data_IF_299863840946
#
_entry.id   IF_299863840946
#
_cell.length_a   1.000
_cell.length_b   1.000
_cell.length_c   1.000
_cell.angle_alpha   90.00
_cell.angle_beta   90.00
_cell.angle_gamma   90.00
#
_symmetry.space_group_name_H-M   'P 1'
#
loop_
_entity.id
_entity.type
_entity.pdbx_description
1 polymer ?
#
# COMPACT_ATOMS: atom_id res chain seq x y z
N UNK A 1 10.80 1.76 1.19
CA UNK A 1 10.26 2.53 -0.14
C UNK A 1 11.44 2.01 -1.10
N UNK A 2 10.41 1.99 -2.74
CA UNK A 2 11.09 1.66 -3.71
C UNK A 2 11.40 3.14 -4.35
N UNK A 3 12.29 4.17 -3.87
CA UNK A 3 12.58 5.34 -4.31
C UNK A 3 13.70 5.53 -4.84
N UNK A 4 13.89 6.46 -5.88
CA UNK A 4 14.91 6.40 -6.87
C UNK A 4 15.60 8.20 -6.65
N UNK A 5 15.97 8.75 -8.20
CA UNK A 5 16.96 9.68 -7.89
C UNK A 5 16.16 10.95 -9.05
N UNK A 6 14.98 10.34 -9.45
CA UNK A 6 13.96 11.19 -10.05
C UNK A 6 13.21 12.66 -9.75
N UNK A 7 13.19 12.73 -8.12
CA UNK A 7 12.86 14.08 -7.74
C UNK A 7 12.64 13.52 -5.95
N UNK A 8 12.38 12.60 -6.00
CA UNK A 8 12.34 11.88 -4.19
C UNK A 8 13.05 12.46 -2.88
N UNK A 9 13.06 12.93 -2.60
CA UNK A 9 12.92 13.69 -1.05
C UNK A 9 13.69 12.69 -0.09
N UNK A 10 14.96 12.83 0.57
CA UNK A 10 15.32 12.08 1.66
C UNK A 10 15.83 12.58 2.99
N UNK A 11 15.15 12.20 4.04
CA UNK A 11 15.52 12.90 5.84
C UNK A 11 16.81 12.42 5.75
N UNK A 12 17.72 13.51 5.74
CA UNK A 12 19.14 13.11 6.60
C UNK A 12 19.23 13.96 8.03
N UNK A 13 19.43 12.93 9.13
CA UNK A 13 19.58 12.97 10.17
C UNK A 13 21.00 12.79 10.69
N UNK A 14 21.53 13.44 11.30
CA UNK A 14 22.80 13.58 11.74
C UNK A 14 22.64 13.66 13.62
N UNK A 15 21.49 13.89 13.95
CA UNK A 15 21.36 13.56 15.51
C UNK A 15 21.51 12.37 16.06
N UNK A 16 22.36 11.85 16.97
CA UNK A 16 22.66 10.48 17.48
C UNK A 16 21.59 9.80 18.41
N UNK A 17 21.04 11.11 19.41
CA UNK A 17 19.64 10.74 19.57
C UNK A 17 18.08 10.33 18.78
N UNK A 18 18.51 10.72 17.65
CA UNK A 18 17.14 10.50 16.87
C UNK A 18 17.96 9.27 15.85
N UNK A 19 19.01 8.87 15.53
CA UNK A 19 19.72 7.83 14.83
C UNK A 19 18.92 6.37 15.46
N UNK A 20 18.47 5.48 14.56
CA UNK A 20 17.45 4.34 15.12
C UNK A 20 18.79 3.33 15.52
N UNK A 21 18.44 2.92 16.82
CA UNK A 21 19.65 1.70 17.53
C UNK A 21 19.52 0.14 16.78
N UNK A 22 18.77 0.22 16.08
CA UNK A 22 18.01 -1.19 15.16
C UNK A 22 18.02 -0.61 13.81
N UNK A 23 18.47 -1.28 12.96
CA UNK A 23 18.08 -1.53 11.89
C UNK A 23 17.65 -2.32 11.51
N UNK A 24 16.85 -2.22 10.36
CA UNK A 24 16.15 -3.56 9.23
C UNK A 24 16.91 -3.97 7.84
N UNK A 25 16.36 -4.79 7.73
CA UNK A 25 16.72 -5.40 6.40
C UNK A 25 15.77 -4.78 5.32
N UNK A 26 16.36 -3.93 4.07
CA UNK A 26 15.00 -3.54 3.24
C UNK A 26 14.71 -4.67 2.77
N UNK A 27 13.25 -3.86 2.43
CA UNK A 27 12.45 -4.84 1.41
C UNK A 27 12.59 -5.36 0.53
N UNK A 28 12.94 -6.32 -0.11
CA UNK A 28 12.70 -6.63 -1.59
C UNK A 28 11.93 -6.42 -2.18
N UNK A 29 12.44 -5.43 -3.54
CA UNK A 29 11.61 -4.34 -4.49
C UNK A 29 11.48 -5.27 -5.67
N UNK A 30 10.89 -6.44 -5.93
CA UNK A 30 10.55 -7.23 -6.95
C UNK A 30 9.96 -6.64 -8.29
N UNK A 31 10.36 -5.78 -9.31
CA UNK A 31 9.95 -4.74 -10.30
C UNK A 31 8.63 -5.93 -10.98
N UNK A 32 7.61 -5.82 -11.09
CA UNK A 32 6.33 -6.77 -11.42
C UNK A 32 5.96 -6.40 -12.95
N UNK A 33 6.42 -7.34 -13.79
CA UNK A 33 6.54 -6.87 -15.02
C UNK A 33 5.26 -6.50 -16.01
N UNK A 34 5.67 -5.27 -16.65
CA UNK A 34 5.00 -4.47 -16.96
C UNK A 34 2.95 -5.22 -17.89
N UNK A 35 1.98 -4.92 -17.50
CA UNK A 35 1.16 -5.36 -18.54
C UNK A 35 1.80 -5.12 -19.83
N UNK A 36 1.67 -6.39 -21.22
CA UNK A 36 1.43 -5.24 -22.61
C UNK A 36 0.98 -4.56 -22.57
N UNK A 37 1.16 -3.36 -23.12
CA UNK A 37 1.12 -1.70 -23.71
C UNK A 37 0.32 -2.77 -25.08
N UNK A 38 -1.13 -1.33 -25.40
CA UNK A 38 -1.33 -2.16 -26.25
C UNK A 38 -0.89 -0.74 -27.24
N UNK A 39 -0.46 -0.97 -28.95
CA UNK A 39 0.94 -0.46 -29.98
C UNK A 39 0.03 0.75 -29.94
N UNK A 40 -0.71 1.29 -29.61
CA UNK A 40 -2.17 2.31 -30.06
C UNK A 40 -3.12 2.91 -28.93
N UNK A 41 -2.63 3.98 -28.41
CA UNK A 41 -3.68 4.63 -27.02
C UNK A 41 -4.96 5.23 -27.95
N UNK A 42 -6.00 4.82 -27.71
CA UNK A 42 -6.81 5.12 -28.45
C UNK A 42 -7.67 6.21 -27.27
N UNK A 43 -8.53 6.98 -27.62
CA UNK A 43 -9.66 8.13 -26.66
C UNK A 43 -10.23 7.30 -26.39
N UNK A 44 -10.86 6.30 -26.43
CA UNK A 44 -11.52 5.58 -25.78
C UNK A 44 -10.96 4.96 -24.27
N UNK A 45 -9.40 4.54 -25.03
CA UNK A 45 -8.91 3.32 -23.47
C UNK A 45 -8.45 5.07 -22.67
N UNK A 46 -8.18 5.83 -23.13
CA UNK A 46 -7.76 7.53 -21.99
C UNK A 46 -9.13 7.59 -21.70
N UNK A 47 -10.66 7.95 -22.01
CA UNK A 47 -11.57 7.98 -20.97
C UNK A 47 -11.96 6.65 -19.80
N UNK A 48 -11.60 5.52 -20.35
CA UNK A 48 -11.70 4.24 -19.75
C UNK A 48 -10.91 4.26 -18.68
N UNK A 49 -9.22 4.78 -19.19
CA UNK A 49 -8.51 4.72 -17.72
C UNK A 49 -8.62 5.66 -16.86
N UNK A 50 -9.50 6.95 -17.49
CA UNK A 50 -9.41 7.89 -16.01
C UNK A 50 -10.94 7.85 -15.52
N UNK A 51 -11.84 7.40 -16.07
CA UNK A 51 -13.11 6.84 -15.49
C UNK A 51 -13.12 5.66 -14.64
N UNK A 52 -11.98 5.13 -14.44
CA UNK A 52 -11.45 3.93 -13.45
C UNK A 52 -10.68 4.68 -13.05
N UNK A 53 -9.14 5.49 -12.13
CA UNK A 53 -8.62 5.85 -11.76
C UNK A 53 -8.72 5.95 -10.46
N UNK A 54 -9.89 6.10 -10.09
CA UNK A 54 -10.50 6.58 -8.71
C UNK A 54 -10.70 4.88 -8.04
N UNK A 55 -10.89 4.04 -8.76
CA UNK A 55 -11.43 2.11 -8.20
C UNK A 55 -10.19 2.01 -7.92
N UNK A 56 -8.74 2.53 -9.07
CA UNK A 56 -7.11 1.48 -8.24
C UNK A 56 -6.35 2.21 -8.01
N UNK A 57 -6.96 3.52 -6.93
CA UNK A 57 -6.46 4.30 -6.16
C UNK A 57 -6.46 3.61 -4.47
N UNK A 58 -6.17 2.76 -4.38
CA UNK A 58 -6.31 2.12 -2.87
C UNK A 58 -5.53 2.34 -1.85
N UNK A 59 -4.46 3.29 -1.76
CA UNK A 59 -3.19 3.05 -1.11
C UNK A 59 -3.59 3.82 0.01
N UNK A 60 -4.42 5.17 0.17
CA UNK A 60 -5.16 5.28 1.29
C UNK A 60 -6.04 4.80 2.44
N UNK A 61 -6.76 3.26 1.66
CA UNK A 61 -7.14 2.31 2.53
C UNK A 61 -6.12 1.48 3.19
N UNK A 62 -5.29 1.58 2.68
CA UNK A 62 -4.19 0.11 2.79
C UNK A 62 -3.14 1.13 4.35
N UNK A 63 -3.34 2.09 3.87
CA UNK A 63 -2.61 3.35 5.01
C UNK A 63 -2.94 3.34 6.35
N UNK A 64 -4.74 3.47 6.47
CA UNK A 64 -5.57 3.14 7.13
C UNK A 64 -5.51 2.14 8.32
N UNK A 65 -5.70 1.05 7.59
CA UNK A 65 -5.04 -0.40 7.81
C UNK A 65 -4.08 -0.83 8.81
N UNK A 66 -2.71 -0.34 7.90
CA UNK A 66 -1.68 -0.46 8.91
C UNK A 66 -1.22 0.63 9.65
N UNK A 67 -2.27 2.07 9.94
CA UNK A 67 -2.06 2.29 11.16
C UNK A 67 -2.20 2.04 12.08
N UNK A 68 -3.83 0.70 12.26
CA UNK A 68 -4.82 0.31 13.02
C UNK A 68 -3.47 -0.96 13.37
N UNK A 69 -3.46 -1.54 12.91
CA UNK A 69 -2.58 -3.00 13.28
C UNK A 69 -1.25 -2.96 13.56
N UNK A 70 -0.76 -1.37 13.37
CA UNK A 70 0.75 -0.76 14.05
C UNK A 70 0.64 -0.61 15.22
N UNK A 71 -0.50 -0.31 15.23
CA UNK A 71 -1.29 0.35 16.86
C UNK A 71 -1.29 -0.79 17.64
N UNK A 72 -1.87 -1.78 17.55
CA UNK A 72 -2.17 -2.69 17.74
C UNK A 72 -1.63 -4.03 17.85
N UNK A 73 -0.57 -4.12 17.15
CA UNK A 73 0.39 -5.27 16.99
C UNK A 73 2.16 -5.13 16.89
N UNK A 74 2.27 -3.49 16.96
CA UNK A 74 3.14 -2.84 16.54
C UNK A 74 3.63 -3.01 14.67
N UNK A 75 4.47 -2.31 14.32
CA UNK A 75 4.93 -1.67 13.19
C UNK A 75 5.43 -3.09 12.52
N UNK A 76 6.33 -3.84 13.52
CA UNK A 76 7.12 -5.22 13.08
C UNK A 76 5.57 -6.35 12.41
N UNK A 77 4.51 -6.47 12.95
CA UNK A 77 3.74 -7.45 12.87
C UNK A 77 3.27 -7.82 11.17
N UNK A 78 3.15 -9.05 11.24
CA UNK A 78 2.63 -9.89 10.09
C UNK A 78 1.76 -9.68 9.22
N UNK A 79 0.97 -8.74 9.87
CA UNK A 79 -0.27 -7.80 9.26
C UNK A 79 0.47 -6.81 8.49
N UNK A 80 1.10 -5.68 9.50
CA UNK A 80 2.11 -4.46 8.66
C UNK A 80 2.85 -4.61 7.67
N UNK A 81 4.08 -6.25 7.60
CA UNK A 81 4.08 -6.19 6.39
C UNK A 81 3.61 -6.94 5.62
N UNK A 82 2.27 -7.50 5.56
CA UNK A 82 1.64 -7.87 4.08
C UNK A 82 1.21 -6.36 3.72
N UNK A 83 0.55 -5.11 4.63
CA UNK A 83 -0.07 -4.02 4.01
C UNK A 83 0.81 -3.73 3.60
N UNK A 84 2.49 -3.56 3.65
CA UNK A 84 3.34 -2.94 3.56
C UNK A 84 4.22 -2.86 1.74
N UNK A 85 3.66 -4.24 1.60
CA UNK A 85 3.87 -5.33 0.67
C UNK A 85 2.91 -4.38 -0.73
N UNK A 86 1.80 -4.62 0.35
CA UNK A 86 0.13 -4.60 -0.80
C UNK A 86 0.65 -2.56 -1.26
N UNK A 87 0.43 -1.86 -0.17
CA UNK A 87 1.54 0.04 -0.68
C UNK A 87 1.75 -0.37 -1.30
N UNK A 88 3.50 -1.10 -1.50
CA UNK A 88 4.08 -0.68 -2.85
C UNK A 88 3.27 -0.90 -4.16
N UNK A 89 2.71 -2.17 -4.15
CA UNK A 89 2.36 -2.57 -5.56
C UNK A 89 1.01 -1.29 -5.64
N UNK A 90 0.11 -0.90 -4.56
CA UNK A 90 -0.51 0.54 -4.76
C UNK A 90 0.03 1.44 -5.59
N UNK A 91 0.90 2.12 -4.88
CA UNK A 91 1.76 2.94 -5.95
C UNK A 91 1.98 2.96 -6.95
N UNK A 92 2.13 1.65 -7.41
CA UNK A 92 3.05 1.22 -8.94
C UNK A 92 1.52 1.08 -9.70
N UNK A 93 0.68 0.88 -9.20
CA UNK A 93 -0.65 0.40 -10.18
C UNK A 93 -0.59 1.43 -10.86
N UNK A 94 -0.44 2.59 -10.96
CA UNK A 94 -1.27 3.32 -12.18
C UNK A 94 0.08 3.24 -13.40
N UNK A 95 1.69 2.95 -12.68
CA UNK A 95 3.02 2.74 -13.80
C UNK A 95 2.42 1.41 -14.90
N UNK A 96 1.70 0.32 -14.59
CA UNK A 96 2.11 -0.91 -14.34
C UNK A 96 0.51 -1.29 -14.71
N UNK A 97 -0.40 -0.69 -15.03
CA UNK A 97 -1.94 -0.84 -14.95
C UNK A 97 -2.26 -2.40 -14.41
N UNK A 98 -2.05 -3.05 -13.51
CA UNK A 98 -2.04 -3.61 -12.48
C UNK A 98 -3.56 -2.95 -11.70
N UNK A 99 -4.49 -3.76 -11.52
CA UNK A 99 -5.43 -3.73 -10.34
C UNK A 99 -4.97 -4.87 -9.42
N UNK A 100 -4.99 -4.42 -7.80
CA UNK A 100 -5.06 -4.81 -6.72
C UNK A 100 -6.48 -5.34 -5.97
N UNK A 101 -6.23 -6.69 -6.75
CA UNK A 101 -7.67 -7.37 -6.50
C UNK A 101 -7.79 -7.98 -5.24
N UNK A 102 -6.95 -8.29 -4.72
CA UNK A 102 -7.03 -8.51 -2.78
C UNK A 102 -7.79 -7.60 -1.90
N UNK A 103 -9.01 -7.15 -2.02
CA UNK A 103 -10.00 -6.13 -1.23
C UNK A 103 -10.15 -7.51 0.07
N UNK A 104 -10.48 -8.44 -0.49
CA UNK A 104 -10.96 -9.57 0.50
C UNK A 104 -10.66 -9.90 1.52
N UNK A 105 -8.89 -9.70 2.04
CA UNK A 105 -7.91 -10.04 2.16
C UNK A 105 -7.66 -8.95 4.00
N UNK A 106 -8.71 -7.42 3.13
CA UNK A 106 -8.15 -6.42 4.10
C UNK A 106 -9.90 -5.93 5.04
N UNK A 107 -10.68 -6.87 4.12
CA UNK A 107 -12.41 -6.80 4.89
C UNK A 107 -12.13 -7.28 6.46
N UNK A 108 -11.50 -8.45 6.36
CA UNK A 108 -11.80 -9.43 7.49
C UNK A 108 -11.91 -9.23 8.86
N UNK A 109 -11.61 -7.83 9.42
CA UNK A 109 -11.44 -7.26 10.63
C UNK A 109 -12.92 -6.55 10.56
N UNK A 110 -13.81 -6.00 9.89
CA UNK A 110 -15.12 -5.42 10.25
C UNK A 110 -15.96 -6.69 11.30
N UNK A 111 -15.54 -7.45 11.15
CA UNK A 111 -17.46 -8.63 12.21
C UNK A 111 -16.59 -9.09 13.11
N UNK A 112 -16.12 -8.47 13.70
CA UNK A 112 -16.67 -8.25 15.09
C UNK A 112 -16.99 -7.07 15.91
N UNK A 113 -17.57 -6.60 16.61
CA UNK A 113 -18.50 -6.18 17.21
C UNK A 113 -20.14 -5.61 17.34
N UNK A 114 -20.78 -6.89 17.77
CA UNK A 114 -22.24 -6.69 18.20
C UNK A 114 -21.93 -7.72 19.33
N UNK A 115 -21.35 -7.48 20.18
CA UNK A 115 -21.30 -7.38 21.62
C UNK A 115 -22.51 -7.01 22.12
N UNK A 116 -23.57 -8.18 22.06
CA UNK A 116 -24.77 -8.66 22.75
C UNK A 116 -24.72 -7.70 23.97
N UNK A 117 -25.26 -6.77 24.63
CA UNK A 117 -25.72 -6.15 25.83
C UNK A 117 -27.27 -6.90 26.35
N UNK A 118 -26.98 -7.92 26.54
CA UNK A 118 -28.21 -8.66 27.95
C UNK A 118 -28.28 -8.31 29.31
N UNK A 119 -29.05 -7.95 29.65
CA UNK A 119 -29.28 -7.36 31.39
C UNK A 119 -28.93 -6.40 31.86
N UNK A 120 -30.16 -4.98 31.76
CA UNK A 120 -30.69 -5.17 32.60
C UNK A 120 -32.60 -4.87 32.77
#
# INVERSE_FOLDING_TARGET
TGSDLDGDKYLICWDYDLIPKQTNKPMNYNSTSKVKESEFITRKEMISYFANAQKTNQSGIIDNYFNYWANLLGVNSTQCRRLAELFSKAVDAPKTGRKISNSSSIETTKKRRRTTTTDK
#
